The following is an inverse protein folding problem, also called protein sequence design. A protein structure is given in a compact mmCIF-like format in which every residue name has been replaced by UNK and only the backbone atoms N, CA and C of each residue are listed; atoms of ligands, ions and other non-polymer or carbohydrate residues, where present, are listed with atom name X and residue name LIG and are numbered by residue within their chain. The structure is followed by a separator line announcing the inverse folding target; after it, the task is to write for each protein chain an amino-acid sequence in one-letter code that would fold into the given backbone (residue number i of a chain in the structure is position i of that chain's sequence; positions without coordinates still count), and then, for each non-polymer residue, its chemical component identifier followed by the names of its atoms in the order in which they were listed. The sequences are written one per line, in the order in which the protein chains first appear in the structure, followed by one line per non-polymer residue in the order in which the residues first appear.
data_IF_308517979999
#
_entry.id   IF_308517979999
#
_cell.length_a   1.000
_cell.length_b   1.000
_cell.length_c   1.000
_cell.angle_alpha   90.00
_cell.angle_beta   90.00
_cell.angle_gamma   90.00
#
_symmetry.space_group_name_H-M   'P 1'
#
loop_
_entity.id
_entity.type
_entity.pdbx_description
1 polymer ?
#
# COMPACT_ATOMS: atom_id res chain seq x y z
N UNK A 1 -5.51 15.74 -6.39
CA UNK A 1 -4.93 15.68 -7.93
C UNK A 1 -3.81 14.51 -8.45
N UNK A 2 -4.76 14.06 -8.89
CA UNK A 2 -4.42 12.74 -9.95
C UNK A 2 -3.03 12.94 -10.80
N UNK A 3 -2.70 13.47 -11.05
CA UNK A 3 -1.92 14.25 -12.13
C UNK A 3 -0.83 14.75 -11.18
N UNK A 4 0.23 13.73 -11.13
CA UNK A 4 1.37 14.83 -10.38
C UNK A 4 2.34 15.60 -11.49
N UNK A 5 3.20 16.77 -11.34
CA UNK A 5 3.52 17.19 -11.59
C UNK A 5 4.87 16.70 -13.04
N UNK A 6 4.97 15.95 -12.49
CA UNK A 6 5.63 14.68 -13.66
C UNK A 6 5.00 14.18 -15.14
N UNK A 7 3.76 13.78 -14.21
CA UNK A 7 3.18 13.15 -15.61
C UNK A 7 2.38 13.92 -16.07
N UNK A 8 2.25 15.25 -15.61
CA UNK A 8 1.71 16.50 -16.67
C UNK A 8 3.06 16.80 -16.97
N UNK A 9 4.07 16.81 -16.59
CA UNK A 9 5.58 17.35 -17.68
C UNK A 9 5.69 16.40 -19.36
N UNK A 10 5.52 14.77 -18.56
CA UNK A 10 5.14 14.14 -19.37
C UNK A 10 4.64 14.00 -20.52
N UNK A 11 3.14 14.49 -20.45
CA UNK A 11 1.93 14.54 -21.22
C UNK A 11 2.44 16.09 -22.03
N UNK A 12 3.72 16.90 -21.96
CA UNK A 12 4.10 17.75 -22.62
C UNK A 12 4.85 17.50 -23.76
N UNK A 13 5.67 16.20 -23.55
CA UNK A 13 6.31 15.56 -24.70
C UNK A 13 5.53 15.66 -26.02
N UNK A 14 5.81 15.57 -27.06
CA UNK A 14 5.48 15.71 -28.61
C UNK A 14 5.06 14.47 -28.88
N UNK A 15 6.22 13.07 -28.60
CA UNK A 15 5.50 11.68 -28.67
C UNK A 15 4.98 11.46 -27.83
N UNK A 16 4.63 11.76 -26.39
CA UNK A 16 3.48 11.18 -25.65
C UNK A 16 2.21 10.73 -26.60
N UNK A 17 1.31 11.20 -26.93
CA UNK A 17 0.46 10.89 -27.86
C UNK A 17 0.96 9.29 -28.75
N UNK A 18 1.88 9.41 -29.43
CA UNK A 18 1.61 8.31 -29.60
C UNK A 18 2.34 6.94 -28.76
N UNK A 19 3.35 7.11 -27.29
CA UNK A 19 3.64 6.17 -27.17
C UNK A 19 2.32 5.67 -25.93
N UNK A 20 1.43 6.49 -25.84
CA UNK A 20 0.30 5.75 -25.04
C UNK A 20 -0.62 5.08 -26.49
N UNK A 21 -0.84 5.45 -27.98
CA UNK A 21 -0.61 4.45 -28.86
C UNK A 21 -0.20 3.13 -28.97
N UNK A 22 0.86 3.13 -28.59
CA UNK A 22 1.94 2.11 -28.86
C UNK A 22 1.41 1.16 -27.81
N UNK A 23 1.47 1.92 -26.28
CA UNK A 23 0.36 1.18 -25.15
C UNK A 23 0.05 0.30 -25.19
N UNK A 24 -1.53 1.36 -25.87
CA UNK A 24 -2.36 0.72 -26.14
C UNK A 24 -2.87 -0.15 -27.04
N UNK A 25 -2.15 -0.61 -28.08
CA UNK A 25 -1.74 -1.53 -28.68
C UNK A 25 -1.40 -3.10 -28.15
N UNK A 26 -0.02 -2.72 -27.46
CA UNK A 26 0.41 -3.93 -26.54
C UNK A 26 -1.11 -4.03 -25.55
N UNK A 27 -1.51 -3.48 -24.94
CA UNK A 27 -2.40 -3.60 -23.82
C UNK A 27 -3.94 -4.56 -25.32
N UNK A 28 -3.70 -4.53 -26.23
CA UNK A 28 -4.72 -5.36 -26.68
C UNK A 28 -4.37 -6.39 -27.49
N UNK A 29 -2.88 -6.99 -27.31
CA UNK A 29 -2.28 -7.91 -27.87
C UNK A 29 -2.23 -7.70 -29.39
N UNK A 30 -2.31 -6.24 -29.87
CA UNK A 30 -1.63 -5.98 -31.18
C UNK A 30 -0.36 -5.64 -31.45
N UNK A 31 0.35 -5.83 -32.49
CA UNK A 31 1.50 -5.49 -32.60
C UNK A 31 1.93 -3.94 -32.34
N UNK A 32 2.64 -3.10 -32.33
CA UNK A 32 2.70 -1.46 -32.73
C UNK A 32 2.81 -1.38 -34.28
N UNK A 33 1.93 -0.34 -34.93
CA UNK A 33 2.36 -0.05 -36.08
C UNK A 33 3.71 0.33 -36.36
N UNK A 34 4.34 0.02 -37.23
CA UNK A 34 5.81 0.22 -37.83
C UNK A 34 5.53 2.30 -38.00
N UNK A 35 4.83 2.71 -38.68
CA UNK A 35 4.84 4.04 -38.65
C UNK A 35 5.11 4.67 -36.79
N UNK A 36 4.83 4.19 -36.14
CA UNK A 36 4.07 4.76 -34.50
C UNK A 36 6.07 4.43 -33.88
N UNK A 37 6.33 3.22 -34.86
CA UNK A 37 7.96 2.96 -33.77
C UNK A 37 8.84 3.47 -34.71
N UNK A 38 8.86 3.68 -36.15
CA UNK A 38 9.63 5.09 -36.70
C UNK A 38 9.78 6.49 -36.29
N UNK A 39 8.69 6.99 -35.94
CA UNK A 39 8.84 8.24 -34.91
C UNK A 39 9.67 8.48 -33.94
N UNK A 40 8.93 7.18 -32.88
CA UNK A 40 9.18 7.05 -31.89
C UNK A 40 10.65 6.81 -31.87
N UNK A 41 11.12 5.72 -32.49
CA UNK A 41 12.83 5.16 -32.45
C UNK A 41 13.46 5.43 -34.00
N UNK A 42 13.11 6.09 -34.95
CA UNK A 42 13.95 5.87 -35.87
C UNK A 42 13.60 4.63 -37.24
N UNK A 43 13.58 5.10 -38.28
CA UNK A 43 13.66 4.39 -39.32
C UNK A 43 14.52 2.96 -39.09
N UNK A 44 15.78 3.18 -38.67
CA UNK A 44 16.83 1.93 -38.53
C UNK A 44 16.26 1.21 -37.61
N UNK A 45 15.89 1.32 -36.31
CA UNK A 45 15.64 0.98 -35.30
C UNK A 45 13.95 0.35 -34.98
N UNK A 46 12.77 0.62 -36.06
CA UNK A 46 11.63 0.67 -36.20
C UNK A 46 11.08 -0.80 -35.79
N UNK A 47 12.45 -1.56 -37.26
CA UNK A 47 11.88 -3.08 -37.63
C UNK A 47 11.98 -4.06 -36.66
N UNK A 48 13.49 -3.46 -35.77
CA UNK A 48 13.84 -4.30 -34.67
C UNK A 48 12.74 -4.36 -33.90
N UNK A 49 12.61 -3.00 -33.30
CA UNK A 49 11.00 -2.96 -32.33
C UNK A 49 9.88 -4.06 -32.40
N UNK A 50 9.86 -3.29 -33.62
CA UNK A 50 8.12 -4.57 -34.10
C UNK A 50 8.47 -5.84 -33.63
N UNK A 51 9.74 -6.44 -34.43
CA UNK A 51 10.06 -8.28 -33.56
C UNK A 51 10.29 -8.14 -31.97
N UNK A 52 10.75 -7.37 -31.74
CA UNK A 52 10.65 -7.42 -29.95
C UNK A 52 9.28 -7.45 -29.41
N UNK A 53 8.00 -6.43 -29.88
CA UNK A 53 6.77 -6.49 -29.67
C UNK A 53 6.14 -7.63 -30.46
N UNK A 54 6.52 -8.49 -31.47
CA UNK A 54 5.49 -9.48 -31.97
C UNK A 54 5.92 -10.46 -31.16
N UNK A 55 7.11 -11.33 -31.03
CA UNK A 55 7.82 -11.82 -30.15
C UNK A 55 7.06 -12.22 -28.67
N UNK A 56 6.88 -10.78 -28.54
CA UNK A 56 6.45 -11.04 -26.54
C UNK A 56 4.91 -11.31 -26.90
N UNK A 57 4.12 -10.22 -27.92
CA UNK A 57 2.65 -10.95 -28.04
C UNK A 57 2.49 -12.65 -28.08
N UNK A 58 3.33 -13.01 -29.21
CA UNK A 58 3.10 -14.57 -29.62
C UNK A 58 3.17 -15.27 -28.45
N UNK A 59 3.68 -14.80 -27.10
CA UNK A 59 3.91 -15.53 -26.10
C UNK A 59 3.03 -15.26 -25.10
N UNK A 60 2.72 -13.87 -24.65
CA UNK A 60 1.94 -13.29 -24.07
C UNK A 60 0.33 -12.95 -24.38
N UNK A 61 0.16 -13.48 -25.45
CA UNK A 61 -0.82 -12.05 -25.28
C UNK A 61 -2.39 -12.76 -25.22
N UNK A 62 -2.55 -14.30 -25.80
CA UNK A 62 -3.94 -14.68 -25.10
C UNK A 62 -4.00 -15.11 -23.37
N UNK A 63 -2.97 -14.42 -22.65
CA UNK A 63 -2.66 -14.71 -21.27
C UNK A 63 -2.55 -12.96 -20.82
N UNK A 64 -3.39 -11.91 -21.52
CA UNK A 64 -3.13 -10.83 -20.96
C UNK A 64 -4.33 -10.61 -20.08
N UNK A 65 -5.34 -10.90 -20.67
CA UNK A 65 -6.81 -10.50 -20.80
C UNK A 65 -7.74 -9.24 -20.64
N UNK A 66 -8.54 -9.16 -20.62
CA UNK A 66 -9.34 -7.94 -20.49
C UNK A 66 -8.94 -6.64 -20.57
N UNK A 67 -8.38 -5.61 -21.28
CA UNK A 67 -7.68 -4.24 -20.55
C UNK A 67 -8.55 -3.67 -19.76
N UNK A 68 -8.35 -3.34 -18.50
CA UNK A 68 -9.33 -2.35 -17.97
C UNK A 68 -9.40 -0.67 -17.93
N UNK A 69 -10.71 -0.11 -18.00
CA UNK A 69 -11.46 1.00 -18.69
C UNK A 69 -10.91 1.66 -17.44
N UNK A 70 -10.10 3.26 -17.84
CA UNK A 70 -10.19 4.53 -17.17
C UNK A 70 -11.63 4.99 -16.83
N UNK A 71 -11.28 5.09 -15.41
CA UNK A 71 -12.81 5.47 -14.80
C UNK A 71 -12.34 7.68 -14.43
N UNK A 72 -13.12 8.06 -15.71
CA UNK A 72 -12.24 9.25 -15.94
C UNK A 72 -13.34 10.04 -14.75
N UNK A 73 -14.05 9.59 -14.24
CA UNK A 73 -15.37 10.26 -13.56
C UNK A 73 -15.00 9.74 -11.89
N UNK A 74 -14.02 8.55 -12.05
CA UNK A 74 -13.57 8.61 -10.49
C UNK A 74 -13.68 9.97 -9.85
N UNK A 75 -13.45 9.92 -8.37
CA UNK A 75 -13.36 10.99 -7.77
C UNK A 75 -12.07 11.10 -6.93
N UNK A 76 -11.99 12.47 -6.42
CA UNK A 76 -10.62 13.11 -6.25
C UNK A 76 -10.10 13.31 -4.67
N UNK A 77 -10.89 13.04 -3.66
CA UNK A 77 -11.77 12.95 -2.30
C UNK A 77 -10.27 12.99 -1.77
N UNK A 78 -9.47 11.55 -1.61
CA UNK A 78 -8.00 11.63 -1.13
C UNK A 78 -7.31 12.87 -1.31
N UNK A 79 -6.92 13.26 -2.58
CA UNK A 79 -6.14 13.80 -3.35
C UNK A 79 -6.22 15.40 -2.81
N UNK A 80 -8.18 15.95 -2.82
CA UNK A 80 -8.59 17.02 -2.39
C UNK A 80 -8.00 17.52 -0.87
N UNK A 81 -8.50 16.58 -0.18
CA UNK A 81 -8.36 16.66 1.18
C UNK A 81 -6.44 16.65 1.90
N UNK A 82 -5.98 16.01 0.82
CA UNK A 82 -4.31 16.07 1.05
C UNK A 82 -3.81 17.21 0.67
N UNK A 83 -4.44 18.08 -0.44
CA UNK A 83 -3.87 19.16 -0.69
C UNK A 83 -4.16 20.46 0.21
N UNK A 84 -5.59 20.11 1.00
CA UNK A 84 -6.23 20.64 1.95
C UNK A 84 -4.93 20.73 3.19
N UNK A 85 -4.86 19.96 3.62
CA UNK A 85 -3.92 19.48 4.24
C UNK A 85 -2.31 20.69 4.34
N UNK A 86 -2.23 20.03 3.08
CA UNK A 86 -0.44 20.32 2.77
C UNK A 86 -0.53 22.10 3.02
N UNK A 87 -2.09 22.59 2.57
CA UNK A 87 -2.08 24.22 2.52
C UNK A 87 -2.47 24.52 4.14
N UNK A 88 -2.36 23.96 5.02
CA UNK A 88 -2.86 24.49 6.26
C UNK A 88 -1.68 24.92 6.79
N UNK A 89 -2.10 26.20 7.59
CA UNK A 89 -0.45 26.29 8.86
C UNK A 89 -0.58 25.32 9.66
N UNK A 90 -1.42 24.93 10.35
CA UNK A 90 -1.66 24.08 11.83
C UNK A 90 -0.50 22.84 11.12
N UNK A 91 -1.34 22.53 10.23
CA UNK A 91 -0.64 21.02 9.48
C UNK A 91 0.96 21.10 9.64
N UNK A 92 1.16 22.08 8.87
CA UNK A 92 2.95 22.29 8.42
C UNK A 92 3.56 22.63 9.09
N UNK A 93 2.99 23.28 10.49
CA UNK A 93 3.79 23.40 11.23
C UNK A 93 4.15 22.45 12.41
N UNK A 94 3.23 21.29 12.73
CA UNK A 94 3.24 19.72 12.60
C UNK A 94 3.85 18.99 12.49
N UNK A 95 3.97 19.03 10.74
CA UNK A 95 4.32 18.38 10.43
C UNK A 95 6.31 18.83 9.85
N UNK A 96 6.44 19.52 10.08
CA UNK A 96 7.89 20.51 10.48
C UNK A 96 8.65 19.75 11.68
N UNK A 97 8.20 20.00 12.45
CA UNK A 97 8.09 19.70 13.99
C UNK A 97 8.82 18.53 14.11
N UNK A 98 7.60 17.50 13.64
CA UNK A 98 8.32 15.90 12.86
C UNK A 98 8.85 15.40 12.21
N UNK A 99 9.37 16.44 10.84
CA UNK A 99 10.33 16.26 10.21
C UNK A 99 11.79 16.24 10.57
N UNK A 100 12.21 17.42 11.41
CA UNK A 100 12.83 18.24 12.27
C UNK A 100 13.21 17.40 13.87
N UNK A 101 12.47 15.74 13.68
CA UNK A 101 12.28 15.17 15.15
C UNK A 101 11.89 16.09 16.50
N UNK A 102 11.06 17.23 16.60
CA UNK A 102 11.05 17.67 17.07
C UNK A 102 9.59 17.48 17.44
N UNK A 103 9.38 16.88 18.83
CA UNK A 103 7.99 16.50 19.53
C UNK A 103 6.85 17.69 19.34
N UNK A 104 6.08 17.72 18.38
CA UNK A 104 4.88 19.18 18.47
C UNK A 104 3.99 19.40 19.80
N UNK A 105 3.80 20.74 19.77
CA UNK A 105 2.94 20.49 21.49
C UNK A 105 1.68 20.22 21.27
N UNK A 106 1.13 20.05 22.83
CA UNK A 106 0.36 19.31 22.55
C UNK A 106 -1.50 20.17 22.18
N UNK A 107 -1.38 21.27 22.49
CA UNK A 107 -2.41 21.98 21.46
C UNK A 107 -2.10 22.15 20.05
N UNK A 108 -0.86 22.65 19.69
CA UNK A 108 -0.98 22.13 17.84
C UNK A 108 -2.00 20.66 17.65
N UNK A 109 -1.36 19.61 18.70
CA UNK A 109 -1.62 18.39 17.76
C UNK A 109 -3.03 18.57 18.49
N UNK A 110 -3.91 18.70 19.34
CA UNK A 110 -5.17 18.80 19.79
C UNK A 110 -6.18 19.57 18.56
N UNK A 111 -5.20 21.29 18.03
CA UNK A 111 -6.29 21.05 16.60
C UNK A 111 -6.74 20.20 15.55
N UNK A 112 -5.91 19.42 15.28
CA UNK A 112 -5.85 18.34 14.22
C UNK A 112 -6.54 17.17 14.58
N UNK A 113 -6.62 16.69 16.08
CA UNK A 113 -6.79 15.35 16.86
C UNK A 113 -7.80 15.15 17.85
N UNK A 114 -8.37 16.94 18.00
CA UNK A 114 -9.20 17.11 18.84
C UNK A 114 -8.44 16.37 20.07
N UNK A 115 -9.78 15.84 21.23
CA UNK A 115 -9.13 15.04 22.52
C UNK A 115 -8.21 14.32 22.51
N UNK A 116 -8.08 13.55 21.46
CA UNK A 116 -6.92 12.46 21.42
C UNK A 116 -5.37 13.02 21.26
N UNK A 117 -5.36 14.63 21.02
CA UNK A 117 -4.11 15.19 20.87
C UNK A 117 -2.94 15.03 22.01
N UNK A 118 -3.53 14.62 23.13
CA UNK A 118 -2.57 13.88 24.28
C UNK A 118 -1.74 12.35 23.98
N UNK A 119 -2.58 11.77 23.45
CA UNK A 119 -2.25 10.18 22.90
C UNK A 119 -1.84 9.94 21.59
N UNK A 120 -1.76 10.82 20.95
CA UNK A 120 -1.34 11.35 19.47
C UNK A 120 0.49 11.65 19.67
N UNK A 121 0.48 12.28 20.91
CA UNK A 121 1.72 12.85 21.21
C UNK A 121 2.70 11.81 22.00
N UNK A 122 2.03 11.00 22.74
CA UNK A 122 2.50 9.36 23.22
C UNK A 122 3.25 9.00 22.11
N UNK A 123 2.27 8.34 21.30
CA UNK A 123 2.80 7.46 20.32
C UNK A 123 3.83 8.45 19.26
N UNK A 124 3.56 9.65 18.77
CA UNK A 124 4.44 10.22 18.49
C UNK A 124 6.03 10.53 19.17
N UNK A 125 6.07 10.76 20.34
CA UNK A 125 7.20 10.27 21.06
C UNK A 125 7.85 9.40 21.14
N UNK A 126 7.20 8.13 21.26
CA UNK A 126 7.66 6.39 20.86
C UNK A 126 8.31 6.75 19.41
N UNK A 127 8.02 7.08 18.08
CA UNK A 127 8.43 6.74 17.01
C UNK A 127 9.50 7.68 16.98
N UNK A 128 9.52 8.67 17.11
CA UNK A 128 10.47 9.76 17.39
C UNK A 128 11.98 9.36 18.16
N UNK A 129 12.09 8.49 19.46
CA UNK A 129 12.90 8.18 20.33
C UNK A 129 13.22 6.77 19.61
N UNK A 130 12.56 6.32 18.84
CA UNK A 130 13.09 5.39 18.13
C UNK A 130 13.24 5.14 16.83
N UNK A 131 13.67 6.61 16.38
CA UNK A 131 14.06 6.72 15.50
C UNK A 131 13.54 6.50 14.32
N UNK A 132 12.47 5.67 13.94
CA UNK A 132 11.41 4.94 12.78
C UNK A 132 11.80 5.52 11.64
N UNK A 133 12.17 4.59 10.70
CA UNK A 133 12.46 5.36 9.36
C UNK A 133 11.55 4.84 8.18
N UNK A 134 11.25 5.14 7.31
CA UNK A 134 10.43 4.95 5.93
C UNK A 134 11.63 4.37 5.12
N UNK A 135 11.54 3.63 4.06
CA UNK A 135 12.39 3.13 3.07
C UNK A 135 12.86 4.60 2.28
N UNK A 136 12.02 5.90 1.95
CA UNK A 136 12.70 6.91 1.85
C UNK A 136 13.29 8.02 2.44
N UNK A 137 13.50 7.54 3.86
CA UNK A 137 14.64 8.18 4.32
C UNK A 137 13.97 9.09 5.47
N UNK A 138 12.88 9.36 4.92
CA UNK A 138 11.50 10.15 6.28
C UNK A 138 11.67 9.45 7.47
N UNK A 139 11.61 10.13 8.42
CA UNK A 139 10.48 9.46 9.32
C UNK A 139 9.01 9.04 9.57
N UNK A 140 8.99 7.58 9.84
CA UNK A 140 7.72 7.30 10.09
C UNK A 140 6.49 7.81 10.28
N UNK A 141 6.81 8.75 11.60
CA UNK A 141 6.22 9.53 12.38
C UNK A 141 5.68 10.55 11.27
N UNK A 142 6.01 11.10 10.18
CA UNK A 142 5.49 12.07 9.37
C UNK A 142 4.71 11.06 8.37
N UNK A 143 4.64 10.05 8.31
CA UNK A 143 3.72 9.49 7.39
C UNK A 143 2.48 9.55 8.61
N UNK A 144 2.59 9.06 9.61
CA UNK A 144 0.90 8.93 10.73
C UNK A 144 0.67 10.38 10.56
N UNK A 145 1.23 11.29 10.76
CA UNK A 145 0.55 12.68 10.64
C UNK A 145 -0.18 13.11 9.39
N UNK A 146 0.83 12.92 8.39
CA UNK A 146 0.09 12.97 6.98
C UNK A 146 -1.71 11.97 6.68
N UNK A 147 -1.47 10.73 7.43
CA UNK A 147 -2.49 10.14 7.25
C UNK A 147 -3.48 10.11 8.18
N UNK A 148 -3.39 10.39 9.48
CA UNK A 148 -4.10 11.17 10.55
C UNK A 148 -4.61 11.91 10.42
N UNK A 149 -4.33 13.34 9.31
CA UNK A 149 -4.77 14.75 9.21
C UNK A 149 -5.62 14.98 8.06
N UNK A 150 -5.07 13.54 6.69
CA UNK A 150 -6.37 13.24 5.92
C UNK A 150 -7.51 12.83 6.06
N UNK A 151 -7.41 11.71 6.81
CA UNK A 151 -8.53 11.32 7.50
C UNK A 151 -10.01 12.20 8.04
N UNK A 152 -8.63 13.26 9.09
CA UNK A 152 -9.78 14.48 9.31
C UNK A 152 -10.37 15.31 8.06
N UNK A 153 -9.85 15.55 7.63
CA UNK A 153 -10.16 16.52 6.25
C UNK A 153 -11.25 16.08 5.40
N UNK A 154 -11.29 14.40 5.16
CA UNK A 154 -12.55 13.62 4.59
C UNK A 154 -13.33 13.73 5.08
N UNK A 155 -13.66 14.44 6.57
CA UNK A 155 -14.84 14.23 7.04
C UNK A 155 -15.73 13.12 7.50
N UNK A 156 -14.37 12.01 7.81
CA UNK A 156 -14.93 11.01 8.60
C UNK A 156 -15.40 10.95 9.77
N UNK A 157 -14.83 12.17 10.50
CA UNK A 157 -15.14 12.20 11.71
C UNK A 157 -16.83 13.45 11.85
N UNK A 158 -17.32 13.59 12.85
CA UNK A 158 -18.19 14.61 13.56
C UNK A 158 -17.03 15.90 13.80
N UNK A 159 -18.00 16.86 13.53
CA UNK A 159 -17.29 17.57 13.55
C UNK A 159 -16.41 18.39 15.22
N UNK A 160 -16.49 17.00 16.17
CA UNK A 160 -15.99 17.05 17.54
C UNK A 160 -15.46 16.04 17.85
N UNK A 161 -15.21 14.78 17.14
CA UNK A 161 -15.32 13.56 17.42
C UNK A 161 -13.56 13.31 17.24
N UNK A 162 -12.58 13.57 16.24
CA UNK A 162 -11.67 13.42 15.54
C UNK A 162 -11.55 11.56 15.80
N UNK A 163 -12.03 10.92 16.39
CA UNK A 163 -11.87 9.41 16.53
C UNK A 163 -11.05 8.99 15.59
N UNK A 164 -11.51 9.07 14.38
CA UNK A 164 -10.88 8.32 12.66
C UNK A 164 -9.82 9.19 12.65
N UNK A 165 -9.60 10.58 12.90
CA UNK A 165 -8.00 11.07 12.83
C UNK A 165 -7.30 10.61 13.34
N UNK A 166 -7.46 10.22 14.59
CA UNK A 166 -6.80 9.51 16.06
C UNK A 166 -6.47 8.18 15.24
N UNK A 167 -7.13 7.13 14.67
CA UNK A 167 -6.99 6.05 14.18
C UNK A 167 -5.88 6.22 13.26
N UNK A 168 -6.73 7.26 12.47
CA UNK A 168 -5.68 7.23 11.39
C UNK A 168 -4.31 7.38 11.40
N UNK A 169 -3.83 8.27 12.43
CA UNK A 169 -2.86 8.45 12.77
C UNK A 169 -2.20 7.14 13.81
N UNK A 170 -2.66 6.32 14.44
CA UNK A 170 -2.22 5.23 14.77
C UNK A 170 -2.38 3.64 14.15
N UNK A 171 -2.63 3.98 12.59
CA UNK A 171 -2.82 2.95 12.17
C UNK A 171 -1.65 1.94 11.96
N UNK A 172 -0.06 2.42 12.12
CA UNK A 172 1.13 1.16 12.12
C UNK A 172 1.49 1.43 13.29
N UNK A 173 0.85 1.67 14.63
CA UNK A 173 1.33 1.68 15.86
C UNK A 173 1.73 0.45 16.44
N UNK A 174 0.95 -0.61 15.92
CA UNK A 174 0.80 -1.78 16.53
C UNK A 174 1.89 -2.49 15.63
N UNK A 175 2.17 -2.27 14.15
CA UNK A 175 2.76 -2.59 13.75
C UNK A 175 4.38 -2.85 13.89
N UNK A 176 4.80 -0.82 14.05
CA UNK A 176 6.02 -0.71 14.39
C UNK A 176 6.50 0.02 15.41
N UNK A 177 5.91 -0.16 16.29
CA UNK A 177 6.03 -0.17 18.02
C UNK A 177 6.28 -1.44 19.11
N UNK A 178 5.95 -2.44 18.38
CA UNK A 178 5.32 -2.88 19.07
C UNK A 178 6.45 -4.69 19.98
N UNK A 179 7.52 -4.54 19.04
CA UNK A 179 8.41 -5.45 18.99
C UNK A 179 10.08 -4.08 19.40
N UNK A 180 9.65 -3.21 19.55
CA UNK A 180 10.43 -2.16 19.66
C UNK A 180 10.25 -1.58 21.17
N UNK A 181 9.32 -1.18 21.69
CA UNK A 181 8.73 -0.68 22.82
C UNK A 181 8.76 -1.25 24.08
N UNK A 182 9.18 -0.91 25.26
CA UNK A 182 9.26 -1.91 26.47
C UNK A 182 8.60 -1.58 27.72
N UNK A 183 7.66 -2.82 28.37
CA UNK A 183 7.08 -2.39 29.15
C UNK A 183 6.92 -1.27 30.74
N UNK A 184 6.28 -1.09 31.55
CA UNK A 184 6.72 -1.16 32.76
C UNK A 184 8.39 -1.48 33.56
N UNK A 185 8.04 -3.36 33.42
CA UNK A 185 9.16 -3.91 33.77
C UNK A 185 10.41 -4.16 32.68
N UNK A 186 10.52 -3.59 31.64
CA UNK A 186 11.50 -3.55 30.76
C UNK A 186 12.37 -4.36 29.57
N UNK A 187 10.64 -5.23 29.53
CA UNK A 187 10.28 -6.31 28.99
C UNK A 187 9.68 -5.49 27.27
N UNK A 188 10.09 -6.04 25.93
CA UNK A 188 9.68 -5.51 24.75
C UNK A 188 8.16 -6.41 24.82
N UNK A 189 7.36 -5.56 24.34
CA UNK A 189 6.26 -5.94 23.85
C UNK A 189 5.89 -7.13 22.70
N UNK A 190 5.04 -8.16 22.63
CA UNK A 190 5.22 -8.85 22.12
C UNK A 190 3.48 -9.07 21.05
N UNK A 191 3.45 -10.12 20.24
CA UNK A 191 2.26 -10.35 19.51
C UNK A 191 1.51 -10.18 20.47
N UNK A 192 1.40 -11.55 21.87
CA UNK A 192 0.39 -11.32 22.71
C UNK A 192 0.34 -10.12 23.79
N UNK A 193 1.01 -9.22 24.24
CA UNK A 193 0.96 -8.01 24.75
C UNK A 193 0.45 -7.24 23.77
N UNK A 194 0.08 -6.25 22.62
CA UNK A 194 -0.98 -6.15 22.04
C UNK A 194 -1.90 -5.14 22.69
N UNK A 195 -2.66 -6.09 23.74
CA UNK A 195 -4.22 -5.17 24.53
C UNK A 195 -3.13 -4.41 25.18
N UNK A 196 -2.25 -4.78 26.30
CA UNK A 196 -1.81 -4.00 26.94
C UNK A 196 -1.15 -2.79 26.74
N UNK A 197 -0.32 -3.01 25.26
CA UNK A 197 0.03 -1.67 24.59
C UNK A 197 -1.11 -0.97 24.36
N UNK A 198 -2.33 -1.40 23.90
CA UNK A 198 -3.74 -0.48 23.38
C UNK A 198 -3.76 0.25 24.92
N UNK A 199 -3.84 -0.53 26.22
CA UNK A 199 -4.53 -0.20 27.35
C UNK A 199 -3.95 0.94 27.77
N UNK A 200 -2.48 1.20 27.72
CA UNK A 200 -1.49 2.08 27.75
C UNK A 200 -1.80 3.43 27.36
N UNK A 201 -1.95 3.07 26.08
CA UNK A 201 -1.10 4.36 24.87
C UNK A 201 -2.62 4.93 24.11
N UNK A 202 -3.82 4.37 24.42
CA UNK A 202 -4.77 4.76 23.62
C UNK A 202 -6.15 4.14 24.22
N UNK A 203 -7.17 5.05 23.77
CA UNK A 203 -8.11 5.37 24.38
C UNK A 203 -9.38 4.16 24.30
N UNK A 204 -9.87 3.22 24.80
CA UNK A 204 -10.93 1.95 24.67
C UNK A 204 -11.51 2.26 22.97
N UNK A 205 -12.18 2.91 23.23
CA UNK A 205 -12.81 3.39 21.64
C UNK A 205 -12.02 3.27 20.64
N UNK A 206 -10.78 3.74 20.54
CA UNK A 206 -9.54 3.62 19.48
C UNK A 206 -9.21 2.14 19.34
N UNK A 207 -9.66 1.04 20.35
CA UNK A 207 -8.69 0.15 20.11
C UNK A 207 -9.24 -0.46 19.06
N UNK A 208 -10.48 -1.66 18.65
CA UNK A 208 -10.85 -1.87 17.87
C UNK A 208 -10.77 -2.36 16.37
N UNK A 209 -10.80 -0.27 16.22
CA UNK A 209 -10.31 0.46 15.14
C UNK A 209 -8.95 0.19 14.56
N UNK A 210 -8.08 0.12 15.78
CA UNK A 210 -6.46 0.26 15.76
C UNK A 210 -6.00 -1.42 15.34
N UNK A 211 -7.12 -2.64 16.06
CA UNK A 211 -6.84 -3.60 15.93
C UNK A 211 -7.32 -4.18 14.42
N UNK A 212 -8.35 -3.97 14.16
CA UNK A 212 -8.63 -4.16 13.01
C UNK A 212 -7.89 -3.36 11.29
N UNK A 213 -7.16 -2.20 12.13
CA UNK A 213 -6.14 -1.87 10.92
C UNK A 213 -5.15 -2.34 10.91
N UNK A 214 -4.88 -3.05 11.69
CA UNK A 214 -3.49 -3.43 12.11
C UNK A 214 -3.51 -5.05 11.32
N UNK A 215 -2.23 -5.52 10.48
CA UNK A 215 -2.06 -6.38 9.93
C UNK A 215 -1.52 -7.54 10.76
N UNK A 216 -2.12 -7.98 11.69
CA UNK A 216 -1.56 -9.09 12.73
C UNK A 216 -1.13 -10.08 11.96
N UNK A 217 -1.04 -10.45 10.64
CA UNK A 217 -0.26 -11.71 10.36
C UNK A 217 1.07 -11.11 10.19
N UNK A 218 1.73 -9.40 9.81
CA UNK A 218 3.05 -9.58 9.67
C UNK A 218 3.17 -9.80 10.70
N UNK A 219 2.36 -9.05 12.05
CA UNK A 219 2.99 -9.39 13.38
C UNK A 219 3.32 -11.09 13.96
N UNK A 220 2.40 -11.61 13.91
CA UNK A 220 3.01 -13.25 13.60
C UNK A 220 3.82 -13.91 12.97
N UNK A 221 4.46 -13.42 12.06
CA UNK A 221 5.51 -13.85 10.86
C UNK A 221 6.72 -13.12 11.52
N UNK A 222 6.20 -12.36 12.02
CA UNK A 222 7.75 -11.13 12.74
C UNK A 222 8.23 -11.96 14.28
N UNK A 223 7.02 -12.39 14.57
CA UNK A 223 7.25 -13.78 16.11
C UNK A 223 7.52 -14.63 15.59
N UNK A 224 7.65 -15.40 14.58
CA UNK A 224 7.74 -16.78 13.94
C UNK A 224 9.46 -16.41 13.66
N UNK A 225 9.72 -15.43 13.38
CA UNK A 225 10.80 -15.41 12.56
C UNK A 225 12.31 -14.88 14.02
N UNK A 226 11.42 -14.18 15.15
CA UNK A 226 12.24 -14.20 16.23
C UNK A 226 12.68 -15.29 16.70
N UNK A 227 11.33 -16.30 16.67
CA UNK A 227 11.32 -17.64 17.87
C UNK A 227 12.17 -18.40 16.68
N UNK A 228 12.16 -18.44 15.32
CA UNK A 228 13.21 -19.63 15.06
C UNK A 228 14.42 -19.09 15.39
N UNK A 229 14.93 -17.86 14.83
CA UNK A 229 16.31 -17.47 15.39
C UNK A 229 16.77 -17.61 16.59
N UNK A 230 15.89 -17.31 17.91
CA UNK A 230 16.32 -17.96 19.18
C UNK A 230 16.33 -19.26 19.27
N UNK A 231 15.88 -20.72 18.12
CA UNK A 231 16.11 -21.70 18.38
C UNK A 231 17.44 -22.22 17.29
N UNK A 232 17.74 -20.81 16.46
CA UNK A 232 18.88 -21.68 16.13
C UNK A 232 18.16 -22.57 14.37
N UNK A 233 17.29 -21.89 14.56
CA UNK A 233 16.65 -22.34 12.99
C UNK A 233 16.61 -21.30 11.87
N UNK A 234 16.61 -21.72 10.49
CA UNK A 234 16.94 -20.69 9.32
C UNK A 234 15.16 -20.84 8.94
N UNK A 235 14.44 -19.24 8.89
CA UNK A 235 13.04 -19.36 7.75
C UNK A 235 12.84 -20.27 7.08
N UNK A 236 12.66 -21.33 6.68
CA UNK A 236 12.44 -22.38 5.96
C UNK A 236 10.92 -22.83 5.74
N UNK A 237 9.90 -23.47 4.90
CA UNK A 237 8.61 -23.39 4.75
C UNK A 237 8.34 -24.28 5.93
N UNK A 238 9.19 -25.34 5.68
CA UNK A 238 8.88 -26.76 6.85
C UNK A 238 8.86 -25.61 8.62
N UNK A 239 10.11 -25.29 8.64
CA UNK A 239 10.15 -24.46 10.24
C UNK A 239 9.17 -23.51 10.41
N UNK A 240 8.61 -22.86 9.25
CA UNK A 240 7.73 -21.34 9.53
C UNK A 240 6.47 -22.38 9.66
N UNK A 241 6.05 -23.40 8.78
CA UNK A 241 4.38 -24.40 9.60
C UNK A 241 4.79 -25.00 10.91
N UNK A 242 5.79 -25.59 11.07
CA UNK A 242 6.08 -25.80 12.34
C UNK A 242 6.28 -24.73 13.51
N UNK A 243 6.50 -23.57 13.51
CA UNK A 243 6.27 -22.36 14.27
C UNK A 243 4.98 -21.75 14.70
N UNK A 244 3.89 -21.83 13.66
CA UNK A 244 3.03 -21.71 13.79
C UNK A 244 2.09 -22.88 14.46
N UNK A 245 2.33 -23.96 13.90
CA UNK A 245 1.70 -25.38 14.42
C UNK A 245 1.93 -25.35 16.24
N UNK A 246 2.98 -25.00 16.40
CA UNK A 246 3.53 -25.10 18.04
C UNK A 246 3.06 -24.02 18.99
N UNK A 247 3.01 -22.33 17.72
CA UNK A 247 2.24 -21.41 18.35
C UNK A 247 1.18 -21.74 19.01
N UNK A 248 -0.20 -22.48 17.81
CA UNK A 248 -1.77 -22.81 18.25
C UNK A 248 -1.69 -23.38 19.21
N UNK A 249 -0.61 -24.60 19.31
CA UNK A 249 -0.79 -25.12 20.99
C UNK A 249 -0.70 -24.75 22.23
N UNK A 250 0.71 -23.68 22.39
CA UNK A 250 0.97 -23.25 23.22
C UNK A 250 0.26 -22.14 23.82
N UNK A 251 0.27 -21.16 22.73
CA UNK A 251 -0.23 -19.69 23.14
C UNK A 251 -1.89 -19.84 22.90
N UNK A 252 -2.08 -18.17 23.21
CA UNK A 252 -3.74 -17.78 23.42
C UNK A 252 -4.14 -18.29 22.13
N UNK A 253 -5.59 -17.92 22.80
CA UNK A 253 -6.69 -18.26 22.04
C UNK A 253 -6.93 -17.27 20.56
N UNK A 254 -6.64 -16.18 21.47
CA UNK A 254 -7.03 -15.02 20.64
C UNK A 254 -6.46 -14.87 19.07
N UNK A 255 -5.25 -15.71 19.28
CA UNK A 255 -4.58 -15.76 18.20
C UNK A 255 -5.08 -16.25 16.85
N UNK A 256 -5.75 -17.93 17.54
CA UNK A 256 -5.75 -19.38 16.66
C UNK A 256 -6.85 -18.60 15.28
N UNK A 257 -7.49 -17.94 15.26
CA UNK A 257 -8.15 -17.33 14.06
C UNK A 257 -7.51 -17.23 12.97
N UNK A 258 -6.25 -16.46 13.06
CA UNK A 258 -5.38 -15.89 12.57
C UNK A 258 -3.87 -17.02 12.16
N UNK A 259 -3.62 -17.81 12.70
CA UNK A 259 -2.71 -19.13 12.72
C UNK A 259 -3.71 -19.90 11.74
N UNK A 260 -4.81 -20.23 11.76
CA UNK A 260 -5.55 -21.14 11.27
C UNK A 260 -5.64 -20.72 9.50
N UNK A 261 -5.44 -19.45 9.80
CA UNK A 261 -5.88 -19.14 7.91
C UNK A 261 -4.63 -18.40 7.10
N UNK A 262 -3.19 -18.39 8.11
CA UNK A 262 -2.52 -18.54 7.62
C UNK A 262 -1.96 -19.53 6.76
N UNK A 263 -2.20 -20.69 7.97
CA UNK A 263 -1.80 -22.29 7.86
C UNK A 263 -2.35 -22.95 6.39
N UNK A 264 -3.74 -22.82 6.58
CA UNK A 264 -4.50 -22.94 5.09
C UNK A 264 -3.79 -22.38 3.78
N UNK A 265 -3.97 -20.95 4.10
CA UNK A 265 -3.05 -20.13 2.75
C UNK A 265 -1.61 -20.37 2.31
N UNK A 266 -0.84 -20.55 3.12
CA UNK A 266 0.93 -21.33 3.29
C UNK A 266 1.10 -22.66 3.13
N UNK A 267 -0.28 -23.69 3.32
CA UNK A 267 0.26 -25.23 3.43
C UNK A 267 0.81 -25.28 1.64
N UNK A 268 0.24 -25.03 0.87
CA UNK A 268 0.14 -25.15 -0.37
C UNK A 268 0.91 -24.69 -1.54
N UNK A 269 1.53 -23.25 -0.99
CA UNK A 269 2.14 -21.89 -1.23
C UNK A 269 2.93 -22.56 -2.02
N UNK A 270 4.07 -22.00 -3.34
CA UNK A 270 5.47 -22.59 -3.30
C UNK A 270 5.95 -21.41 -2.73
N UNK A 271 6.60 -21.48 -1.14
CA UNK A 271 7.20 -20.79 -0.45
C UNK A 271 8.97 -20.39 -1.07
N UNK A 272 9.43 -21.17 -2.05
CA UNK A 272 11.02 -20.81 -2.06
C UNK A 272 11.64 -19.65 -2.68
N UNK A 273 13.29 -19.89 -1.93
CA UNK A 273 13.86 -18.70 -2.39
C UNK A 273 14.11 -17.46 -0.78
N UNK A 274 12.92 -17.20 -0.96
CA UNK A 274 12.55 -16.14 0.59
C UNK A 274 11.10 -16.34 1.06
N UNK A 275 10.92 -17.06 1.81
CA UNK A 275 9.59 -17.61 2.57
C UNK A 275 9.17 -16.76 3.08
N UNK A 276 9.62 -15.98 3.97
CA UNK A 276 8.99 -14.79 4.86
C UNK A 276 8.88 -13.80 3.87
N UNK A 277 9.14 -13.15 2.79
CA UNK A 277 9.08 -11.91 2.28
C UNK A 277 7.50 -12.63 1.07
N UNK A 278 7.74 -14.06 0.61
CA UNK A 278 6.66 -14.76 -0.13
C UNK A 278 5.35 -14.62 1.18
N UNK A 279 5.53 -15.40 2.29
CA UNK A 279 4.56 -15.58 3.19
C UNK A 279 4.18 -13.97 3.46
N UNK A 280 4.86 -13.19 3.55
CA UNK A 280 4.27 -12.08 3.85
C UNK A 280 3.13 -11.12 3.00
N UNK A 281 3.96 -11.58 1.96
CA UNK A 281 3.51 -10.85 0.54
C UNK A 281 1.70 -11.59 0.23
N UNK A 282 2.15 -12.89 0.58
CA UNK A 282 0.67 -13.86 0.65
C UNK A 282 -0.74 -13.36 1.61
N UNK A 283 -0.21 -13.44 2.54
CA UNK A 283 -1.30 -13.04 4.02
C UNK A 283 -1.83 -11.24 3.54
N UNK A 284 -0.74 -10.61 2.86
CA UNK A 284 -1.52 -9.05 3.27
C UNK A 284 -2.26 -8.99 1.86
N UNK A 285 -2.39 -9.96 0.87
CA UNK A 285 -2.96 -9.93 -0.28
C UNK A 285 -3.64 -10.71 -0.66
N UNK A 286 -4.15 -12.31 0.47
CA UNK A 286 -5.17 -12.88 0.28
C UNK A 286 -6.23 -12.99 1.76
N UNK A 287 -5.53 -12.53 2.86
CA UNK A 287 -5.89 -12.40 3.80
C UNK A 287 -6.13 -11.36 4.69
N UNK A 288 -5.32 -10.24 4.74
CA UNK A 288 -5.45 -8.88 5.46
C UNK A 288 -6.54 -8.00 4.86
N UNK A 289 -6.49 -7.52 3.89
CA UNK A 289 -7.58 -6.55 3.10
C UNK A 289 -8.59 -7.08 2.99
N UNK A 290 -9.20 -8.68 2.48
CA UNK A 290 -9.96 -9.29 2.33
C UNK A 290 -10.68 -9.28 3.81
N UNK A 291 -9.79 -9.76 4.63
CA UNK A 291 -10.58 -9.63 6.32
C UNK A 291 -11.12 -8.63 6.90
N UNK A 292 -10.31 -7.24 6.34
CA UNK A 292 -10.57 -6.08 6.78
C UNK A 292 -12.00 -5.56 5.93
N UNK A 293 -11.99 -5.79 4.69
CA UNK A 293 -13.57 -5.74 3.81
C UNK A 293 -13.84 -6.35 4.26
N UNK A 294 -14.13 -7.69 4.74
CA UNK A 294 -15.38 -8.64 5.10
C UNK A 294 -16.13 -8.19 6.57
N UNK A 295 -15.11 -8.31 7.41
CA UNK A 295 -15.43 -7.60 8.96
C UNK A 295 -16.28 -5.95 9.20
N UNK A 296 -15.24 -4.92 8.10
CA UNK A 296 -16.18 -3.70 8.33
C UNK A 296 -17.76 -3.85 7.34
N UNK A 297 -17.68 -4.92 6.20
CA UNK A 297 -19.25 -5.01 5.73
C UNK A 297 -19.90 -5.40 6.46
N UNK A 298 -19.97 -6.86 7.24
CA UNK A 298 -20.58 -7.39 7.99
C UNK A 298 -21.05 -6.73 9.06
N UNK A 299 -20.31 -5.71 9.34
CA UNK A 299 -20.89 -4.86 10.60
C UNK A 299 -21.56 -3.40 10.29
N UNK A 300 -21.49 -3.03 9.37
CA UNK A 300 -21.76 -1.82 8.50
C UNK A 300 -21.03 -0.40 8.86
N UNK A 301 -20.08 -0.80 8.74
CA UNK A 301 -18.70 0.31 9.61
C UNK A 301 -17.70 0.30 8.82
N UNK A 302 -17.50 1.27 7.68
CA UNK A 302 -17.04 0.89 6.53
C UNK A 302 -15.78 2.24 7.39
N UNK A 303 -15.96 2.73 7.99
CA UNK A 303 -14.40 4.08 8.29
C UNK A 303 -13.22 3.37 8.32
N UNK A 304 -12.95 2.62 9.13
CA UNK A 304 -11.88 1.50 9.23
C UNK A 304 -10.76 1.45 8.17
N UNK A 305 -11.93 0.89 6.99
CA UNK A 305 -11.41 -0.06 6.01
C UNK A 305 -11.64 1.83 4.88
N UNK A 306 -11.69 2.78 5.05
CA UNK A 306 -11.74 3.96 3.88
C UNK A 306 -10.17 4.51 4.80
N UNK A 307 -9.81 4.42 6.04
CA UNK A 307 -8.86 5.02 6.45
C UNK A 307 -7.21 3.91 5.66
N UNK A 308 -7.69 2.47 5.55
CA UNK A 308 -6.57 1.93 4.91
C UNK A 308 -6.35 2.75 3.75
N UNK A 309 -7.26 3.14 2.63
CA UNK A 309 -7.75 3.36 1.18
C UNK A 309 -6.51 4.77 1.42
N UNK A 310 -6.90 5.83 2.57
CA UNK A 310 -5.68 6.73 2.93
C UNK A 310 -4.16 6.60 2.75
N UNK A 311 -4.11 5.61 3.92
CA UNK A 311 -2.74 5.27 4.22
C UNK A 311 -2.04 4.78 2.98
N UNK A 312 -2.61 3.70 1.95
CA UNK A 312 -2.14 3.36 0.92
C UNK A 312 -2.58 4.44 -0.16
N UNK A 313 -3.10 5.53 -0.47
CA UNK A 313 -2.95 6.51 -1.20
C UNK A 313 -1.43 7.11 -0.95
N UNK A 314 -1.38 8.01 0.74
CA UNK A 314 -0.45 8.17 1.03
C UNK A 314 1.00 7.87 1.36
N UNK A 315 1.31 6.68 0.54
CA UNK A 315 2.27 5.29 0.18
C UNK A 315 3.12 5.80 -1.06
N UNK A 316 2.15 6.50 -1.75
CA UNK A 316 2.54 7.56 -3.26
C UNK A 316 3.07 8.52 -2.89
N UNK A 317 2.84 9.05 -1.22
CA UNK A 317 3.79 10.40 -1.13
C UNK A 317 5.51 10.06 -1.33
N UNK A 318 5.99 11.45 -1.87
CA UNK A 318 7.51 11.06 -1.99
C UNK A 318 7.98 9.36 -2.80
N UNK A 319 7.36 8.98 -4.04
CA UNK A 319 7.11 7.69 -4.41
C UNK A 319 8.50 7.92 -5.33
N UNK A 320 8.66 8.92 -6.22
CA UNK A 320 10.00 9.04 -6.71
C UNK A 320 11.38 9.16 -6.16
N UNK A 321 11.57 8.93 -5.21
CA UNK A 321 12.24 8.62 -4.36
C UNK A 321 12.93 6.86 -3.95
N UNK A 322 11.20 6.22 -4.84
CA UNK A 322 11.30 4.99 -3.98
C UNK A 322 12.20 4.20 -5.32
N UNK A 323 12.65 2.90 -4.57
CA UNK A 323 12.93 1.86 -6.18
C UNK A 323 11.84 1.45 -6.72
N UNK A 324 11.83 0.86 -7.98
CA UNK A 324 10.92 0.80 -9.22
C UNK A 324 9.90 -0.29 -8.30
N UNK A 325 10.84 -1.34 -7.81
CA UNK A 325 9.69 -2.66 -7.29
C UNK A 325 9.36 -2.01 -5.90
N UNK A 326 9.35 -0.99 -5.24
CA UNK A 326 8.92 -0.51 -4.22
C UNK A 326 7.61 0.09 -4.51
N UNK A 327 7.60 0.96 -5.98
CA UNK A 327 6.71 1.52 -6.77
C UNK A 327 6.13 1.06 -7.12
N UNK A 328 6.24 -0.52 -7.64
CA UNK A 328 4.85 -1.23 -8.12
C UNK A 328 3.77 -2.04 -7.15
N UNK A 329 5.11 -2.59 -6.18
CA UNK A 329 4.35 -3.26 -5.18
C UNK A 329 3.36 -2.13 -4.39
N UNK A 330 2.95 -1.12 -4.38
CA UNK A 330 2.49 -0.18 -3.47
C UNK A 330 1.06 0.46 -4.60
N UNK A 331 1.49 0.11 -6.10
CA UNK A 331 0.15 0.28 -6.76
C UNK A 331 -0.60 -1.37 -6.55
N UNK A 332 0.29 -2.46 -6.73
CA UNK A 332 -0.42 -3.71 -6.55
C UNK A 332 -1.28 -3.56 -5.11
N UNK A 333 -0.71 -3.20 -4.16
CA UNK A 333 -1.16 -3.33 -2.87
C UNK A 333 -2.65 -2.08 -2.91
N UNK A 334 -2.83 -0.93 -3.69
CA UNK A 334 -3.99 -0.31 -3.99
C UNK A 334 -4.61 -0.40 -4.96
N UNK A 335 -4.33 -1.92 -5.76
CA UNK A 335 -5.38 -2.38 -6.55
C UNK A 335 -6.17 -3.65 -5.65
N UNK A 336 -5.42 -4.35 -5.05
CA UNK A 336 -5.91 -5.63 -3.95
C UNK A 336 -6.99 -5.30 -3.27
N UNK A 337 -6.71 -3.52 -2.46
CA UNK A 337 -7.92 -2.92 -1.47
C UNK A 337 -9.07 -2.80 -2.73
N UNK A 338 -9.04 -2.12 -3.82
CA UNK A 338 -9.70 -1.40 -4.78
C UNK A 338 -10.55 -2.71 -4.95
N UNK A 339 -9.89 -4.20 -5.48
CA UNK A 339 -10.66 -5.82 -5.49
C UNK A 339 -11.15 -5.76 -4.37
N UNK A 340 -10.54 -5.92 -3.26
CA UNK A 340 -12.04 -6.66 -2.34
C UNK A 340 -13.25 -5.06 -1.77
N UNK A 341 -12.48 -4.01 -2.31
CA UNK A 341 -13.83 -3.25 -2.01
C UNK A 341 -14.19 -2.87 -2.95
N UNK A 342 -14.63 -2.99 -4.23
CA UNK A 342 -15.58 -3.48 -4.94
C UNK A 342 -16.14 -4.38 -4.91
N UNK A 343 -16.03 -5.99 -4.70
CA UNK A 343 -16.50 -7.17 -3.93
C UNK A 343 -17.68 -6.77 -2.75
N UNK A 344 -17.63 -5.67 -1.92
CA UNK A 344 -18.41 -5.45 -1.08
C UNK A 344 -19.61 -5.11 -1.39
N UNK A 345 -19.70 -4.60 -2.58
CA UNK A 345 -21.43 -3.99 -3.25
C UNK A 345 -21.97 -3.18 -2.49
N UNK A 346 -21.28 -2.20 -1.81
CA UNK A 346 -21.60 -1.74 -0.71
C UNK A 346 -22.62 -0.50 -1.19
N UNK A 347 -23.90 0.07 -0.54
CA UNK A 347 -24.06 1.18 -0.51
C UNK A 347 -23.67 2.78 -0.31
N UNK A 348 -22.39 2.20 0.62
CA UNK A 348 -21.86 3.53 1.65
C UNK A 348 -20.88 4.28 0.40
N UNK A 349 -21.12 5.33 0.02
CA UNK A 349 -20.83 6.43 -0.70
C UNK A 349 -19.65 6.43 -0.58
N UNK A 350 -18.84 6.35 0.42
CA UNK A 350 -17.61 6.88 1.01
C UNK A 350 -16.58 5.69 0.48
N UNK A 351 -16.51 4.27 0.98
CA UNK A 351 -16.24 3.25 0.25
C UNK A 351 -16.34 3.31 -1.28
N UNK A 352 -17.02 3.59 -2.19
CA UNK A 352 -17.46 3.10 -3.27
C UNK A 352 -16.22 4.15 -4.10
N UNK A 353 -16.17 5.35 -3.38
CA UNK A 353 -15.61 6.87 -3.88
C UNK A 353 -14.16 6.77 -3.69
N UNK A 354 -13.73 5.64 -2.69
CA UNK A 354 -12.23 5.69 -1.98
C UNK A 354 -11.71 4.58 -3.00
N UNK A 355 -12.65 3.66 -3.40
CA UNK A 355 -12.12 2.05 -4.17
C UNK A 355 -12.03 2.77 -5.61
N UNK A 356 -12.92 3.86 -6.35
CA UNK A 356 -13.09 4.03 -7.62
C UNK A 356 -11.39 5.43 -7.90
N UNK A 357 -11.38 5.87 -6.34
CA UNK A 357 -9.92 6.98 -6.43
C UNK A 357 -8.52 5.95 -6.57
N UNK A 358 -8.93 5.03 -5.70
CA UNK A 358 -7.52 4.20 -5.80
C UNK A 358 -7.36 3.29 -6.98
N UNK A 359 -8.22 3.07 -7.11
CA UNK A 359 -7.91 1.91 -8.46
C UNK A 359 -7.67 3.06 -10.11
N UNK A 360 -8.24 4.11 -10.21
CA UNK A 360 -7.84 5.13 -10.95
C UNK A 360 -6.92 5.69 -11.02
N UNK A 361 -6.14 6.23 -9.81
CA UNK A 361 -5.09 6.63 -9.36
C UNK A 361 -3.99 5.33 -9.78
N UNK A 362 -3.95 4.33 -9.31
CA UNK A 362 -3.13 2.63 -9.50
C UNK A 362 -2.76 2.89 -11.11
N UNK A 363 -3.44 2.80 -11.75
CA UNK A 363 -3.85 2.76 -13.20
C UNK A 363 -3.04 4.53 -14.00
N UNK A 364 -3.53 4.80 -13.37
CA UNK A 364 -2.66 6.51 -14.14
C UNK A 364 -1.37 6.01 -14.14
N UNK A 365 -0.99 5.70 -12.92
CA UNK A 365 0.39 5.82 -12.29
C UNK A 365 1.22 4.64 -12.85
N UNK A 366 0.43 3.36 -12.65
CA UNK A 366 1.16 2.34 -13.69
C UNK A 366 1.66 2.46 -14.90
N UNK A 367 0.59 3.07 -15.69
CA UNK A 367 1.01 3.78 -17.02
C UNK A 367 1.59 5.21 -17.04
N UNK A 368 2.28 5.86 -16.36
CA UNK A 368 3.23 6.44 -16.28
C UNK A 368 4.51 5.97 -16.35
N UNK A 369 4.62 4.54 -15.29
CA UNK A 369 5.87 3.98 -15.79
C UNK A 369 6.29 3.34 -16.82
N UNK A 370 5.23 2.97 -17.60
CA UNK A 370 5.24 2.46 -18.73
C UNK A 370 5.17 3.39 -20.17
N UNK A 371 4.88 4.64 -20.37
CA UNK A 371 5.15 5.40 -20.90
C UNK A 371 6.17 6.00 -20.68
N UNK A 372 6.99 6.56 -19.65
CA UNK A 372 8.32 6.96 -19.63
C UNK A 372 8.98 6.48 -19.97
N UNK A 373 9.10 4.67 -19.93
CA UNK A 373 10.17 3.77 -20.56
C UNK A 373 10.25 3.75 -22.08
N UNK A 374 8.72 4.12 -22.77
CA UNK A 374 8.57 3.89 -24.08
C UNK A 374 9.01 4.79 -24.71
N UNK A 375 9.05 6.53 -24.05
CA UNK A 375 9.73 7.79 -24.67
C UNK A 375 11.38 7.74 -24.64
N UNK A 376 11.93 6.97 -23.82
CA UNK A 376 13.51 6.67 -24.28
C UNK A 376 14.06 6.14 -25.30
N UNK A 377 14.44 7.57 -25.57
CA UNK A 377 15.56 7.27 -27.01
C UNK A 377 16.80 6.70 -27.19
N UNK A 378 17.27 6.56 -26.17
CA UNK A 378 18.69 5.99 -25.77
C UNK A 378 18.45 4.94 -25.15
N UNK A 379 19.31 3.49 -25.28
CA UNK A 379 19.12 2.33 -25.20
C UNK A 379 17.27 1.49 -25.46
N UNK A 380 16.97 2.02 -26.46
CA UNK A 380 15.44 2.18 -26.64
C UNK A 380 15.14 0.31 -26.19
N UNK A 381 15.57 -0.31 -26.64
CA UNK A 381 15.60 -1.52 -26.70
C UNK A 381 15.26 -2.53 -25.40
N UNK A 382 16.50 -2.23 -24.66
CA UNK A 382 16.17 -2.51 -23.41
C UNK A 382 15.09 -2.12 -22.46
N UNK A 383 14.90 -0.48 -22.95
CA UNK A 383 13.70 0.42 -22.12
C UNK A 383 12.37 -0.78 -22.71
N UNK A 384 12.43 -1.43 -23.79
CA UNK A 384 11.40 -1.84 -24.72
C UNK A 384 11.24 -3.32 -24.12
N UNK A 385 12.05 -3.96 -23.97
CA UNK A 385 11.99 -5.24 -22.82
C UNK A 385 11.61 -5.11 -21.29
N UNK A 386 11.90 -3.93 -20.68
CA UNK A 386 11.90 -3.62 -19.52
C UNK A 386 10.42 -2.92 -19.19
N UNK A 387 9.54 -2.78 -20.48
CA UNK A 387 8.42 -2.19 -20.14
C UNK A 387 7.40 -3.54 -20.44
N UNK A 388 7.74 -4.58 -21.28
CA UNK A 388 7.01 -5.73 -21.55
C UNK A 388 7.26 -6.38 -20.36
N UNK A 389 8.35 -6.64 -19.77
CA UNK A 389 8.59 -6.78 -18.74
C UNK A 389 7.49 -6.39 -17.01
N UNK A 390 7.36 -4.81 -17.07
CA UNK A 390 6.76 -4.35 -16.43
C UNK A 390 5.31 -4.34 -16.75
N UNK A 391 4.61 -4.70 -17.62
CA UNK A 391 3.31 -5.10 -18.34
C UNK A 391 2.89 -6.18 -17.26
N UNK A 392 3.61 -7.25 -17.53
CA UNK A 392 3.23 -8.75 -16.80
C UNK A 392 3.28 -8.39 -15.41
N UNK A 393 4.52 -7.72 -14.74
CA UNK A 393 4.24 -7.49 -13.22
C UNK A 393 3.02 -6.53 -12.81
N UNK A 394 2.69 -6.04 -13.63
CA UNK A 394 1.44 -4.80 -13.49
C UNK A 394 0.03 -5.26 -14.19
N UNK A 395 0.37 -6.59 -14.55
CA UNK A 395 -1.22 -7.77 -14.91
C UNK A 395 -2.49 -7.25 -14.35
N UNK A 396 -2.11 -7.02 -12.96
CA UNK A 396 -3.50 -6.79 -11.63
C UNK A 396 -3.72 -5.93 -12.17
N UNK A 397 -3.26 -4.83 -12.72
CA UNK A 397 -3.73 -3.26 -12.09
C UNK A 397 -4.50 -2.90 -14.23
N UNK A 398 -3.22 -3.35 -14.87
CA UNK A 398 -3.73 -3.54 -16.29
C UNK A 398 -4.91 -3.83 -17.13
N UNK A 399 -5.16 -4.89 -16.63
CA UNK A 399 -6.35 -5.77 -16.81
C UNK A 399 -7.08 -6.45 -15.70
N UNK A 400 -8.84 -6.52 -16.48
CA UNK A 400 -9.63 -7.03 -15.57
C UNK A 400 -9.02 -8.78 -15.20
N UNK A 401 -10.28 -9.03 -13.53
CA UNK A 401 -9.70 -10.05 -13.27
C UNK A 401 -8.83 -10.07 -11.32
N UNK A 402 -8.86 -11.49 -10.64
CA UNK A 402 -8.14 -11.30 -9.61
C UNK A 402 -6.64 -10.47 -9.28
N UNK A 403 -6.67 -9.94 -8.55
CA UNK A 403 -5.01 -8.93 -8.86
C UNK A 403 -4.04 -10.19 -8.10
N UNK A 404 -4.19 -11.47 -7.75
CA UNK A 404 -2.97 -12.38 -7.48
C UNK A 404 -3.56 -13.95 -8.02
N UNK A 405 -2.83 -14.26 -9.21
CA UNK A 405 -2.44 -15.20 -9.82
C UNK A 405 -1.14 -14.83 -10.60
N UNK A 406 -0.23 -14.96 -9.99
CA UNK A 406 0.84 -15.03 -10.69
C UNK A 406 2.16 -16.54 -9.93
N UNK A 407 1.62 -17.12 -11.15
CA UNK A 407 2.75 -18.29 -10.97
C UNK A 407 3.79 -18.04 -11.39
#
# INVERSE_FOLDING_TARGET
MRYTSSIKQMQQDPHYPLAVKMFGNILHGETPEIAILTELYGLSQAPVMQQVFDRFLERHADKLGTPREHQHHAPFEISTARSLCEESPDFQSVQSDILFSTLPGRESLERLYGRYGGEVREILRLFLEHRLVRKCGITSAAHLNRVGAVVGKTGMDTDSGHMYSAVGFMHDALEDLLDVVKDQHGRTYTVHDYQAFLDRYASPELHQHIKLITNFYDLLLSEFKERLRNEDRYMSKSNLMWAMEDMYKHESIDIHPYLEKMHYVLEDDPLEDDVYGKAKWKCYSELYIREMAIYTHSRGNYRTFEIKAIDLSDNGHGRGALALDSRIKNLIKQQIYAYYGSQLNSTWHGVNNRVAELQEDALVHAEHIIIQDLLQKQSSLDFAISTLLKVLSLKSIFFTGRPVRSS
#
